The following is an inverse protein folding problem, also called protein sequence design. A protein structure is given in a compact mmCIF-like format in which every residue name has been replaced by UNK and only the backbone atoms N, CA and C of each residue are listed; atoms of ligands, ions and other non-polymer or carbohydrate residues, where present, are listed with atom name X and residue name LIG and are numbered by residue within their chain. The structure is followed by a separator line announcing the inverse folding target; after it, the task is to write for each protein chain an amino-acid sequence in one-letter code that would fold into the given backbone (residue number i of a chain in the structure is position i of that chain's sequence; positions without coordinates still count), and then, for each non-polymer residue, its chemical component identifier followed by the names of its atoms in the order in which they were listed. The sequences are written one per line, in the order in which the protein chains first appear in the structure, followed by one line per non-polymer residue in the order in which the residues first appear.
data_IF_927381850008
#
_entry.id   IF_927381850008
#
_cell.length_a   1.000
_cell.length_b   1.000
_cell.length_c   1.000
_cell.angle_alpha   90.00
_cell.angle_beta   90.00
_cell.angle_gamma   90.00
#
_symmetry.space_group_name_H-M   'P 1'
#
loop_
_entity.id
_entity.type
_entity.pdbx_description
1 polymer ?
#
# COMPACT_ATOMS: atom_id res chain seq x y z
N UNK A 1 -4.81 -18.22 -18.47
CA UNK A 1 -3.70 -18.84 -17.64
C UNK A 1 -3.01 -17.77 -17.10
N UNK A 2 -2.88 -16.77 -17.79
CA UNK A 2 -1.75 -15.42 -16.85
C UNK A 2 -2.88 -14.72 -15.67
N UNK A 3 -4.01 -14.81 -16.08
CA UNK A 3 -4.83 -14.26 -14.57
C UNK A 3 -4.56 -15.20 -13.76
N UNK A 4 -4.42 -16.71 -13.60
CA UNK A 4 -4.71 -17.16 -12.77
C UNK A 4 -3.35 -17.26 -12.11
N UNK A 5 -2.32 -17.50 -12.71
CA UNK A 5 -0.87 -17.40 -12.02
C UNK A 5 -1.08 -15.47 -10.96
N UNK A 6 -1.50 -14.48 -11.63
CA UNK A 6 -2.00 -13.35 -10.86
C UNK A 6 -2.13 -14.10 -9.31
N UNK A 7 -3.48 -14.12 -9.71
CA UNK A 7 -4.67 -15.10 -8.43
C UNK A 7 -3.98 -15.62 -7.11
N UNK A 8 -2.98 -16.43 -7.56
CA UNK A 8 -1.94 -17.19 -6.79
C UNK A 8 -1.37 -16.57 -6.45
N UNK A 9 -0.59 -15.13 -7.24
CA UNK A 9 0.67 -14.57 -6.47
C UNK A 9 0.03 -13.39 -5.35
N UNK A 10 -0.91 -13.25 -5.75
CA UNK A 10 -2.20 -12.12 -4.90
C UNK A 10 -2.20 -12.30 -3.89
N UNK A 11 -2.48 -13.45 -3.54
CA UNK A 11 -2.62 -14.30 -2.43
C UNK A 11 -1.41 -15.10 -1.89
N UNK A 12 -0.56 -15.38 -2.31
CA UNK A 12 1.10 -15.51 -1.76
C UNK A 12 1.81 -15.28 -2.68
N UNK A 13 2.52 -14.21 -2.94
CA UNK A 13 3.66 -13.84 -2.92
C UNK A 13 4.86 -14.92 -3.19
N UNK A 14 4.71 -15.70 -2.16
CA UNK A 14 6.35 -16.64 -2.07
C UNK A 14 6.18 -17.83 -2.38
N UNK A 15 4.66 -17.71 -3.63
CA UNK A 15 5.14 -19.75 -3.87
C UNK A 15 5.96 -19.37 -4.91
N UNK A 16 6.70 -20.49 -5.14
CA UNK A 16 7.59 -20.75 -5.94
C UNK A 16 7.08 -21.17 -7.72
N UNK A 17 8.28 -20.99 -8.34
CA UNK A 17 7.63 -21.23 -10.31
C UNK A 17 6.99 -23.01 -10.15
N UNK A 18 7.58 -23.82 -9.11
CA UNK A 18 7.15 -25.57 -9.29
C UNK A 18 5.93 -25.23 -8.76
N UNK A 19 6.12 -24.73 -7.57
CA UNK A 19 4.31 -24.66 -6.84
C UNK A 19 3.03 -24.04 -7.75
N UNK A 20 3.59 -22.74 -8.31
CA UNK A 20 2.49 -22.31 -9.19
C UNK A 20 2.46 -23.26 -10.50
N UNK A 21 3.30 -24.15 -10.74
CA UNK A 21 3.09 -25.23 -12.10
C UNK A 21 2.01 -26.14 -11.82
N UNK A 22 2.58 -27.39 -11.07
CA UNK A 22 1.89 -27.67 -9.82
C UNK A 22 0.24 -27.23 -9.70
N UNK A 23 0.11 -26.11 -9.39
CA UNK A 23 -1.62 -26.15 -8.79
C UNK A 23 -2.15 -25.89 -10.01
N UNK A 24 -1.42 -25.27 -11.20
CA UNK A 24 -1.81 -24.90 -12.63
C UNK A 24 -1.92 -26.03 -13.53
N UNK A 25 -1.30 -27.00 -13.34
CA UNK A 25 -1.45 -28.66 -14.08
C UNK A 25 -0.52 -28.25 -15.33
N UNK A 26 0.29 -27.17 -15.94
CA UNK A 26 1.50 -26.86 -16.48
C UNK A 26 2.97 -27.66 -15.65
N UNK A 27 3.73 -26.89 -17.05
CA UNK A 27 5.46 -27.35 -16.72
C UNK A 27 5.96 -26.46 -16.37
N UNK A 28 6.66 -26.33 -15.84
CA UNK A 28 7.52 -25.55 -14.39
C UNK A 28 8.30 -24.28 -15.50
N UNK A 29 8.61 -24.79 -16.61
CA UNK A 29 9.47 -24.31 -18.01
C UNK A 29 8.27 -22.93 -18.40
N UNK A 30 7.07 -23.19 -18.32
CA UNK A 30 5.79 -22.66 -19.35
C UNK A 30 5.55 -21.70 -17.85
N UNK A 31 5.26 -22.00 -16.50
CA UNK A 31 5.05 -21.11 -15.28
C UNK A 31 6.20 -20.10 -15.34
N UNK A 32 7.70 -20.45 -15.30
CA UNK A 32 8.52 -19.33 -15.42
C UNK A 32 8.80 -18.51 -16.49
N UNK A 33 8.16 -18.98 -17.60
CA UNK A 33 8.05 -17.98 -19.04
C UNK A 33 7.07 -17.32 -18.69
N UNK A 34 5.78 -17.53 -18.18
CA UNK A 34 4.82 -16.71 -18.22
C UNK A 34 4.67 -15.70 -16.81
N UNK A 35 5.58 -15.96 -15.92
CA UNK A 35 5.90 -15.00 -15.20
C UNK A 35 6.66 -13.91 -14.92
N UNK A 36 7.70 -14.35 -16.04
CA UNK A 36 8.75 -13.66 -16.53
C UNK A 36 8.31 -12.56 -17.58
N UNK A 37 7.19 -12.77 -18.35
CA UNK A 37 6.37 -11.90 -19.24
C UNK A 37 5.68 -11.22 -18.67
N UNK A 38 4.97 -11.38 -17.17
CA UNK A 38 4.13 -10.46 -16.63
C UNK A 38 4.98 -9.35 -15.79
N UNK A 39 6.07 -9.90 -15.46
CA UNK A 39 7.06 -9.00 -14.86
C UNK A 39 7.70 -8.17 -15.42
N UNK A 40 8.08 -8.41 -16.94
CA UNK A 40 8.83 -7.64 -18.26
C UNK A 40 7.76 -6.51 -18.38
N UNK A 41 6.52 -7.33 -18.58
CA UNK A 41 5.45 -6.39 -19.13
C UNK A 41 4.76 -5.12 -18.43
N UNK A 42 5.19 -5.78 -16.63
CA UNK A 42 5.03 -4.53 -15.21
C UNK A 42 3.55 -4.60 -14.97
N UNK A 43 3.03 -5.75 -15.53
CA UNK A 43 2.03 -6.27 -14.70
C UNK A 43 2.03 -6.93 -13.31
N UNK A 44 3.17 -7.81 -13.03
CA UNK A 44 3.44 -8.05 -11.64
C UNK A 44 4.59 -6.80 -11.61
N UNK A 45 4.68 -5.53 -10.59
CA UNK A 45 5.02 -4.42 -10.76
C UNK A 45 6.16 -4.79 -9.32
N UNK A 46 6.06 -6.13 -8.22
CA UNK A 46 7.00 -5.94 -7.49
C UNK A 46 5.93 -7.28 -6.12
N UNK A 47 6.72 -7.71 -5.10
CA UNK A 47 6.47 -8.34 -4.43
C UNK A 47 6.82 -8.13 -2.91
N UNK A 48 5.91 -8.02 -2.11
CA UNK A 48 5.87 -7.65 -0.52
C UNK A 48 5.25 -8.36 0.31
N UNK A 49 5.99 -8.07 1.44
CA UNK A 49 5.74 -9.13 2.61
C UNK A 49 4.46 -7.98 3.48
N UNK A 50 3.48 -8.91 3.93
CA UNK A 50 2.48 -7.96 4.83
C UNK A 50 3.54 -8.34 6.36
N UNK A 51 3.77 -7.11 7.21
CA UNK A 51 4.60 -7.51 8.45
C UNK A 51 3.61 -6.38 9.71
N UNK A 52 3.79 -7.47 10.48
CA UNK A 52 2.56 -7.55 11.75
C UNK A 52 3.91 -6.72 12.47
N UNK A 53 3.88 -4.72 12.18
CA UNK A 53 4.99 -4.29 13.27
C UNK A 53 5.04 -3.55 14.71
N UNK A 54 3.73 -3.97 15.17
CA UNK A 54 3.02 -4.41 16.34
C UNK A 54 3.66 -5.49 17.52
N UNK A 55 4.66 -6.29 16.73
CA UNK A 55 5.06 -7.39 17.24
C UNK A 55 6.74 -7.25 17.19
N UNK A 56 7.09 -6.29 16.99
CA UNK A 56 8.25 -5.83 16.79
C UNK A 56 8.48 -4.20 17.50
N UNK A 57 9.74 -4.23 17.94
CA UNK A 57 10.23 -2.84 18.92
C UNK A 57 10.86 -1.62 18.27
N UNK A 58 10.46 -1.75 17.02
CA UNK A 58 10.35 -0.32 16.20
C UNK A 58 9.62 -0.18 16.10
N UNK A 59 9.26 1.51 16.34
CA UNK A 59 8.13 2.50 16.29
C UNK A 59 7.89 2.53 15.26
N UNK A 60 6.44 2.31 14.10
CA UNK A 60 6.26 2.74 12.98
C UNK A 60 5.07 3.55 12.89
N UNK A 61 4.99 4.72 12.35
CA UNK A 61 3.83 5.34 12.43
C UNK A 61 3.41 6.14 10.91
N UNK A 62 2.45 5.24 10.69
CA UNK A 62 1.52 5.13 9.47
C UNK A 62 0.32 6.34 9.30
N UNK A 63 0.33 7.39 7.96
CA UNK A 63 -0.59 8.06 8.27
C UNK A 63 -0.86 8.12 6.91
N UNK A 64 -3.00 8.46 6.75
CA UNK A 64 -3.43 8.47 5.92
C UNK A 64 -3.60 10.39 5.73
N UNK A 65 -2.84 11.02 4.10
CA UNK A 65 -3.32 12.21 4.16
C UNK A 65 -4.54 12.36 3.10
N UNK A 66 -5.24 12.96 3.11
CA UNK A 66 -6.39 13.85 2.31
C UNK A 66 -5.49 15.05 1.34
N UNK A 67 -5.47 14.94 0.03
CA UNK A 67 -5.06 16.16 -0.39
C UNK A 67 -5.99 16.42 -1.16
N UNK A 68 -6.16 17.97 -1.12
CA UNK A 68 -7.29 18.50 -1.86
C UNK A 68 -6.33 19.65 -2.79
N UNK A 69 -6.11 19.32 -4.67
CA UNK A 69 -5.37 20.47 -5.04
C UNK A 69 -6.66 21.21 -5.86
N UNK A 70 -5.64 22.09 -6.66
CA UNK A 70 -6.29 22.92 -7.73
C UNK A 70 -5.65 22.71 -9.01
N UNK A 71 -6.07 22.01 -10.19
CA UNK A 71 -4.98 21.85 -11.18
C UNK A 71 -5.04 22.97 -11.85
N UNK A 72 -3.74 23.36 -11.89
CA UNK A 72 -3.47 24.54 -13.34
C UNK A 72 -3.94 23.58 -14.77
N UNK A 73 -4.33 25.42 -15.78
CA UNK A 73 -4.00 24.72 -17.03
C UNK A 73 -3.41 23.82 -17.44
N UNK A 74 -2.97 22.33 -18.29
CA UNK A 74 -2.35 22.14 -18.70
C UNK A 74 -0.77 20.73 -17.45
N UNK A 75 -2.00 21.01 -16.38
CA UNK A 75 -1.31 20.37 -15.20
C UNK A 75 -2.35 19.16 -14.54
N UNK A 76 -2.64 17.87 -14.86
CA UNK A 76 -3.61 17.47 -14.79
C UNK A 76 -3.33 16.60 -13.68
N UNK A 77 -4.12 15.86 -13.00
CA UNK A 77 -3.98 14.97 -11.82
C UNK A 77 -2.62 14.08 -11.95
N UNK A 78 -2.23 13.36 -13.01
CA UNK A 78 -1.29 12.28 -12.73
C UNK A 78 0.21 13.14 -12.95
N UNK A 79 -0.08 14.34 -13.57
CA UNK A 79 1.52 15.28 -13.14
C UNK A 79 1.72 15.48 -11.80
N UNK A 80 0.82 15.83 -10.79
CA UNK A 80 0.20 16.06 -9.67
C UNK A 80 0.81 14.66 -8.53
N UNK A 81 0.48 13.48 -9.12
CA UNK A 81 0.32 12.41 -8.92
C UNK A 81 2.14 11.80 -9.10
N UNK A 82 2.65 11.73 -9.79
CA UNK A 82 4.19 11.76 -10.22
C UNK A 82 4.66 12.38 -9.20
N UNK A 83 4.57 13.67 -9.12
CA UNK A 83 5.75 14.68 -8.02
C UNK A 83 5.84 14.36 -6.93
N UNK A 84 4.41 13.79 -6.65
CA UNK A 84 4.19 13.64 -5.19
C UNK A 84 4.74 12.44 -4.77
N UNK A 85 4.72 11.15 -5.69
CA UNK A 85 5.23 10.02 -5.38
C UNK A 85 6.81 10.12 -6.20
N UNK A 86 7.16 10.50 -6.01
CA UNK A 86 8.69 11.12 -5.79
C UNK A 86 9.32 10.92 -4.43
N UNK A 87 8.49 11.52 -3.50
CA UNK A 87 8.83 11.58 -1.94
C UNK A 87 9.29 10.08 -1.31
N UNK A 88 9.89 10.10 -1.03
CA UNK A 88 10.93 8.95 -0.52
C UNK A 88 9.91 8.45 0.78
N UNK A 89 9.27 9.32 1.12
CA UNK A 89 7.76 9.15 2.81
C UNK A 89 6.66 8.67 2.09
N UNK A 90 6.77 8.91 0.84
CA UNK A 90 5.35 8.12 0.21
C UNK A 90 5.21 7.11 0.34
N UNK A 91 4.72 6.38 0.51
CA UNK A 91 4.34 4.44 0.33
C UNK A 91 4.00 4.39 -0.81
N UNK A 92 1.97 5.22 -0.69
CA UNK A 92 1.24 5.44 -2.02
C UNK A 92 0.41 6.14 -1.98
N UNK A 93 0.12 6.65 -3.54
CA UNK A 93 -0.93 7.82 -4.10
C UNK A 93 -1.59 7.10 -4.45
N UNK A 94 -3.25 7.82 -4.53
CA UNK A 94 -4.36 7.01 -4.86
C UNK A 94 -4.85 8.60 -5.46
N UNK A 95 -5.48 8.46 -6.43
CA UNK A 95 -6.65 9.54 -7.10
C UNK A 95 -7.89 8.67 -6.45
N UNK A 96 -8.88 9.38 -5.89
CA UNK A 96 -9.93 9.41 -5.33
C UNK A 96 -10.98 10.41 -5.45
N UNK A 97 -12.27 9.73 -5.93
CA UNK A 97 -13.67 9.89 -6.18
C UNK A 97 -14.41 10.33 -5.18
N UNK A 98 -14.23 11.74 -4.57
CA UNK A 98 -14.61 12.09 -3.34
C UNK A 98 -14.58 13.40 -2.50
N UNK A 99 -14.73 13.63 -1.47
CA UNK A 99 -14.44 15.19 -0.81
C UNK A 99 -13.05 15.38 -0.91
N UNK A 100 -11.90 14.58 -1.30
CA UNK A 100 -10.41 15.52 -1.73
C UNK A 100 -10.22 14.58 -3.08
N UNK A 101 -9.18 14.99 -3.49
CA UNK A 101 -8.53 14.66 -4.64
C UNK A 101 -7.41 13.39 -4.60
N UNK A 102 -6.65 13.58 -3.62
CA UNK A 102 -5.75 12.45 -3.74
C UNK A 102 -6.17 11.62 -2.21
N UNK A 103 -5.26 10.13 -1.88
CA UNK A 103 -5.07 9.78 -0.60
C UNK A 103 -3.48 8.89 -1.12
N UNK A 104 -2.69 9.95 0.19
CA UNK A 104 -1.60 10.29 0.34
C UNK A 104 -1.53 8.93 1.49
N UNK A 105 -0.68 7.43 1.44
CA UNK A 105 0.10 6.79 2.78
C UNK A 105 1.16 6.74 2.75
N UNK A 106 1.83 7.28 4.03
CA UNK A 106 3.26 7.81 4.23
C UNK A 106 3.12 6.77 5.47
N UNK A 107 4.34 6.33 5.39
CA UNK A 107 5.46 5.37 6.67
C UNK A 107 6.30 6.21 6.96
N UNK A 108 6.11 6.61 8.59
CA UNK A 108 7.58 7.28 8.93
C UNK A 108 7.47 6.86 10.37
N UNK A 109 8.86 7.08 10.76
CA UNK A 109 9.49 6.80 12.57
C UNK A 109 8.34 7.25 13.39
N UNK A 110 7.53 8.64 13.14
CA UNK A 110 7.18 9.33 14.19
C UNK A 110 5.86 10.34 13.76
N UNK A 111 5.50 10.23 14.28
CA UNK A 111 4.27 11.49 14.35
C UNK A 111 4.64 12.90 13.80
N UNK A 112 5.65 13.08 14.35
CA UNK A 112 6.63 14.33 14.41
C UNK A 112 7.32 14.33 12.76
N UNK A 113 7.97 13.42 12.44
CA UNK A 113 8.36 13.39 10.95
C UNK A 113 7.20 12.89 9.87
N UNK A 114 6.08 12.62 10.08
CA UNK A 114 5.07 12.52 9.34
C UNK A 114 4.64 14.04 9.18
N UNK A 115 4.19 14.49 10.15
CA UNK A 115 3.68 16.32 10.44
C UNK A 115 5.42 17.36 9.77
N UNK A 116 6.41 16.84 9.68
CA UNK A 116 7.27 17.75 9.60
C UNK A 116 7.41 17.54 8.31
N UNK A 117 7.20 16.27 7.42
CA UNK A 117 6.96 15.95 5.78
C UNK A 117 5.60 16.86 5.03
N UNK A 118 5.01 16.51 5.78
CA UNK A 118 3.63 17.23 5.47
C UNK A 118 3.50 18.70 5.50
N UNK A 119 3.95 19.47 6.28
CA UNK A 119 4.49 20.98 6.27
C UNK A 119 5.84 21.43 5.55
N UNK A 120 6.33 20.57 5.55
CA UNK A 120 7.37 21.36 5.06
C UNK A 120 7.95 20.70 3.42
N UNK A 121 7.09 19.41 2.82
CA UNK A 121 7.02 19.59 1.69
C UNK A 121 5.94 19.39 0.80
N UNK A 122 4.84 18.40 1.52
CA UNK A 122 3.76 18.17 1.06
C UNK A 122 3.14 19.91 0.47
N UNK A 123 2.66 20.21 1.89
CA UNK A 123 1.72 21.25 1.47
C UNK A 123 2.38 22.66 1.06
N UNK A 124 3.44 22.49 0.68
CA UNK A 124 4.26 23.54 0.26
C UNK A 124 4.11 23.76 -1.16
N UNK A 125 3.24 22.66 -1.93
CA UNK A 125 3.42 22.71 -3.81
C UNK A 125 2.24 23.38 -4.01
N UNK A 126 2.76 24.41 -4.94
CA UNK A 126 2.21 25.39 -5.30
C UNK A 126 0.28 24.76 -5.75
N UNK A 127 0.00 23.37 -5.89
CA UNK A 127 -1.25 23.18 -6.78
C UNK A 127 -2.07 22.04 -5.43
N UNK A 128 -1.38 22.40 -4.07
CA UNK A 128 -2.11 22.01 -2.92
C UNK A 128 -2.77 22.96 -2.29
N UNK A 129 -4.36 22.55 -2.49
CA UNK A 129 -5.17 23.70 -1.52
C UNK A 129 -5.40 23.21 -0.48
N UNK A 130 -5.21 22.23 0.44
CA UNK A 130 -5.46 21.98 1.74
C UNK A 130 -5.05 20.57 1.50
N UNK A 131 -4.42 19.99 3.05
CA UNK A 131 -4.23 18.60 3.29
C UNK A 131 -5.10 18.48 5.03
N UNK A 132 -4.98 16.95 4.76
CA UNK A 132 -5.86 16.76 6.23
C UNK A 132 -4.88 15.31 6.88
N UNK A 133 -4.37 14.74 7.99
CA UNK A 133 -3.93 13.89 8.21
C UNK A 133 -4.37 13.50 9.33
N UNK A 134 -4.49 11.83 9.08
CA UNK A 134 -5.10 11.11 9.86
C UNK A 134 -4.14 9.72 10.75
N UNK A 135 -3.64 9.68 11.32
CA UNK A 135 -2.60 8.85 12.15
C UNK A 135 -3.50 7.41 12.17
N UNK A 136 -2.81 6.28 11.37
CA UNK A 136 -3.59 5.02 11.44
C UNK A 136 -2.69 4.42 13.63
N UNK A 137 -3.59 4.45 14.42
CA UNK A 137 -3.47 4.19 15.35
C UNK A 137 -3.41 2.47 15.57
N UNK A 138 -3.81 1.45 15.19
CA UNK A 138 -3.45 0.07 15.00
C UNK A 138 -4.17 -0.55 13.46
N UNK A 139 -3.71 -1.02 12.93
CA UNK A 139 -3.81 -1.73 12.09
C UNK A 139 -4.51 -3.85 12.27
N UNK A 140 -5.80 -3.87 12.23
CA UNK A 140 -6.61 -4.60 12.59
C UNK A 140 -6.41 -5.65 11.40
N UNK A 141 -6.29 -5.63 10.26
CA UNK A 141 -6.41 -6.56 9.39
C UNK A 141 -5.36 -5.58 7.99
N UNK A 142 -4.64 -6.01 6.87
CA UNK A 142 -4.30 -5.68 6.46
C UNK A 142 -3.48 -6.84 4.95
N UNK A 143 -4.34 -6.41 3.41
CA UNK A 143 -4.20 -6.70 2.53
C UNK A 143 -4.74 -8.43 2.51
N UNK A 144 -5.87 -8.76 2.92
CA UNK A 144 -6.29 -10.02 3.84
C UNK A 144 -5.91 -10.56 5.07
N UNK A 145 -5.08 -10.24 5.41
CA UNK A 145 -4.28 -11.09 6.74
C UNK A 145 -4.51 -10.29 7.57
N UNK A 146 -5.39 -11.09 8.78
CA UNK A 146 -5.84 -10.35 10.29
C UNK A 146 -4.17 -10.33 10.96
N UNK A 147 -4.19 -9.34 11.45
CA UNK A 147 -3.16 -9.06 12.23
C UNK A 147 -3.18 -9.32 14.03
N UNK A 148 -3.95 -9.38 14.16
CA UNK A 148 -4.82 -9.76 15.45
C UNK A 148 -4.24 -11.33 16.11
N UNK A 149 -3.76 -11.42 17.57
CA UNK A 149 -3.48 -12.64 17.94
C UNK A 149 -4.85 -13.01 18.20
N UNK A 150 -4.97 -14.28 17.90
CA UNK A 150 -6.59 -14.98 18.34
C UNK A 150 -6.34 -15.07 20.38
N UNK A 151 -5.23 -14.83 20.62
CA UNK A 151 -5.46 -14.39 22.20
C UNK A 151 -6.03 -13.25 22.66
N UNK A 152 -6.49 -12.47 22.09
CA UNK A 152 -7.45 -11.15 22.73
C UNK A 152 -8.92 -11.83 22.66
N UNK A 153 -9.47 -12.44 22.64
CA UNK A 153 -11.09 -12.78 23.12
C UNK A 153 -11.22 -13.11 24.35
N UNK A 154 -10.25 -13.44 25.04
CA UNK A 154 -10.82 -13.25 26.56
C UNK A 154 -11.49 -12.11 27.40
N UNK A 155 -12.25 -11.05 26.36
CA UNK A 155 -12.88 -10.24 27.41
C UNK A 155 -14.37 -10.24 27.03
N UNK A 156 -14.83 -10.81 26.25
CA UNK A 156 -16.18 -10.86 26.15
C UNK A 156 -17.18 -12.49 26.86
N UNK A 157 -17.16 -12.41 28.01
CA UNK A 157 -18.02 -13.26 28.46
C UNK A 157 -18.69 -12.09 29.81
N UNK A 158 -18.81 -10.88 29.67
CA UNK A 158 -19.49 -10.19 30.43
C UNK A 158 -21.36 -10.78 29.95
N UNK A 159 -21.83 -12.26 30.34
CA UNK A 159 -23.09 -12.14 30.31
C UNK A 159 -23.93 -11.14 31.76
N UNK A 160 -24.71 -10.40 31.10
CA UNK A 160 -25.97 -9.47 32.12
C UNK A 160 -27.30 -10.51 31.95
#
# INVERSE_FOLDING_TARGET
MKTKILELLEKNAKLSIKEIAEELGIKEKEALQLVGELEADKVICGYSAIINWDKITEEKCNALIEVKVTPQRGTGFDRIADRISRFDEVDSIYLISGGYDFMVIINGKSMKEVSSFVFNKLATLDYIQSTATHFVLKKYKDHGVKLLDKTFDRRTNVVL
#
